data_IF_512542765067
#
_entry.id   IF_512542765067
#
_cell.length_a   1.000
_cell.length_b   1.000
_cell.length_c   1.000
_cell.angle_alpha   90.00
_cell.angle_beta   90.00
_cell.angle_gamma   90.00
#
_symmetry.space_group_name_H-M   'P 1'
#
loop_
_entity.id
_entity.type
_entity.pdbx_description
1 polymer ?
#
# COMPACT_ATOMS: atom_id res chain seq x y z
N UNK A 1 -8.76 22.46 40.88
CA UNK A 1 -8.00 21.12 41.17
C UNK A 1 -9.23 19.89 40.41
N UNK A 2 -9.68 19.80 39.04
CA UNK A 2 -9.99 18.71 39.30
C UNK A 2 -9.38 17.68 37.94
N UNK A 3 -9.41 16.43 38.64
CA UNK A 3 -8.55 15.39 38.19
C UNK A 3 -10.18 14.79 37.41
N UNK A 4 -9.21 15.19 35.81
CA UNK A 4 -9.76 14.04 34.63
C UNK A 4 -10.10 12.75 35.03
N UNK A 5 -11.41 12.28 35.28
CA UNK A 5 -10.86 10.74 35.84
C UNK A 5 -11.52 9.97 33.89
N UNK A 6 -10.60 9.15 33.52
CA UNK A 6 -10.12 8.47 32.41
C UNK A 6 -10.94 7.19 32.76
N UNK A 7 -12.29 7.07 32.44
CA UNK A 7 -12.85 5.49 32.00
C UNK A 7 -12.06 4.83 31.13
N UNK A 8 -11.84 3.73 32.03
CA UNK A 8 -10.90 2.59 31.11
C UNK A 8 -12.42 2.10 31.33
N UNK A 9 -12.76 2.03 30.08
CA UNK A 9 -13.84 1.05 29.58
C UNK A 9 -12.79 -0.56 29.33
N UNK A 10 -13.39 -1.39 30.32
CA UNK A 10 -12.72 -2.84 30.27
C UNK A 10 -12.54 -3.60 28.57
N UNK A 11 -11.67 -3.56 27.88
CA UNK A 11 -11.64 -4.30 26.89
C UNK A 11 -11.82 -5.86 27.12
N UNK A 12 -13.24 -5.64 26.49
CA UNK A 12 -13.83 -7.29 26.40
C UNK A 12 -13.34 -8.48 25.36
N UNK A 13 -12.42 -9.03 25.49
CA UNK A 13 -11.56 -9.86 25.23
C UNK A 13 -12.10 -11.00 24.31
N UNK A 14 -13.86 -11.57 24.98
CA UNK A 14 -14.80 -12.25 24.13
C UNK A 14 -15.60 -11.83 22.70
N UNK A 15 -15.23 -10.95 22.55
CA UNK A 15 -15.79 -10.49 21.64
C UNK A 15 -15.09 -10.31 20.54
N UNK A 16 -13.58 -10.92 20.19
CA UNK A 16 -12.98 -10.75 18.82
C UNK A 16 -12.96 -12.41 18.77
N UNK A 17 -13.85 -13.28 19.19
CA UNK A 17 -14.10 -14.92 18.38
C UNK A 17 -15.37 -14.52 17.76
N UNK A 18 -16.29 -13.94 17.19
CA UNK A 18 -17.12 -13.36 16.63
C UNK A 18 -17.22 -12.75 15.25
N UNK A 19 -15.91 -11.98 15.41
CA UNK A 19 -15.95 -11.18 14.09
C UNK A 19 -15.50 -12.50 12.83
N UNK A 20 -16.93 -13.01 12.67
CA UNK A 20 -16.37 -13.42 11.07
C UNK A 20 -15.79 -12.69 10.19
N UNK A 21 -14.45 -13.25 9.88
CA UNK A 21 -14.18 -12.60 8.34
C UNK A 21 -15.29 -12.65 7.50
N UNK A 22 -16.20 -11.58 7.07
CA UNK A 22 -16.54 -11.60 6.04
C UNK A 22 -15.59 -12.03 4.59
N UNK A 23 -15.52 -13.27 4.16
CA UNK A 23 -14.87 -13.62 3.30
C UNK A 23 -14.59 -12.46 2.13
N UNK A 24 -13.46 -11.45 2.35
CA UNK A 24 -12.92 -10.96 0.65
C UNK A 24 -12.46 -12.11 -0.20
N UNK A 25 -13.20 -12.38 -0.86
CA UNK A 25 -13.15 -12.89 -2.09
C UNK A 25 -11.90 -12.09 -2.91
N UNK A 26 -10.36 -12.09 -2.30
CA UNK A 26 -9.48 -12.22 -2.37
C UNK A 26 -9.11 -13.11 -3.28
N UNK A 27 -9.13 -13.65 -4.04
CA UNK A 27 -8.04 -14.65 -4.48
C UNK A 27 -7.16 -15.34 -4.08
N UNK A 28 -6.62 -16.11 -2.99
CA UNK A 28 -6.15 -16.58 -2.48
C UNK A 28 -5.07 -17.43 -3.28
N UNK A 29 -4.29 -16.56 -3.87
CA UNK A 29 -3.02 -18.08 -4.97
C UNK A 29 -2.00 -18.02 -3.79
N UNK A 30 -1.70 -17.28 -2.65
CA UNK A 30 -0.51 -17.25 -1.80
C UNK A 30 -0.22 -18.06 -1.14
N UNK A 31 -0.79 -19.65 -0.75
CA UNK A 31 -0.63 -20.39 -0.07
C UNK A 31 0.43 -21.20 -0.77
N UNK A 32 0.65 -21.22 -2.27
CA UNK A 32 1.64 -22.14 -2.84
C UNK A 32 2.88 -21.59 -3.20
N UNK A 33 3.18 -20.26 -3.32
CA UNK A 33 4.63 -19.22 -3.44
C UNK A 33 5.53 -19.06 -2.19
N UNK A 34 5.54 -19.63 -1.34
CA UNK A 34 6.64 -19.70 -0.30
C UNK A 34 8.09 -19.94 -0.32
N UNK A 35 8.07 -20.54 -1.15
CA UNK A 35 9.56 -21.58 -1.94
C UNK A 35 10.31 -19.98 -2.16
N UNK A 36 10.52 -18.76 -3.04
CA UNK A 36 11.00 -17.48 -2.96
C UNK A 36 11.50 -17.03 -1.51
N UNK A 37 10.36 -16.72 -0.43
CA UNK A 37 10.99 -16.50 0.29
C UNK A 37 11.65 -17.34 1.75
N UNK A 38 11.63 -18.72 1.05
CA UNK A 38 12.44 -19.80 1.79
C UNK A 38 14.05 -19.72 1.40
N UNK A 39 14.00 -19.54 0.17
CA UNK A 39 15.70 -19.22 -0.33
C UNK A 39 16.53 -17.86 0.20
N UNK A 40 14.93 -16.57 0.27
CA UNK A 40 15.55 -15.67 1.04
C UNK A 40 16.41 -15.66 2.17
N UNK A 41 14.89 -16.87 3.09
CA UNK A 41 15.65 -16.94 4.34
C UNK A 41 16.62 -17.95 4.69
N UNK A 42 17.30 -18.44 3.82
CA UNK A 42 18.46 -19.43 3.33
C UNK A 42 19.78 -18.81 3.48
N UNK A 43 19.31 -17.83 2.55
CA UNK A 43 20.54 -16.77 2.50
C UNK A 43 20.58 -15.81 3.49
N UNK A 44 19.95 -15.70 4.19
CA UNK A 44 19.93 -14.07 4.79
C UNK A 44 19.51 -14.69 6.35
N UNK A 45 18.88 -15.52 6.34
CA UNK A 45 17.89 -15.60 7.79
C UNK A 45 18.91 -15.83 8.93
N UNK A 46 20.08 -16.90 8.62
CA UNK A 46 20.71 -17.16 9.35
C UNK A 46 21.76 -16.44 9.98
N UNK A 47 21.99 -15.05 9.63
CA UNK A 47 22.72 -13.92 10.01
C UNK A 47 21.86 -13.17 11.06
N UNK A 48 22.43 -12.24 12.23
CA UNK A 48 21.20 -11.28 13.34
C UNK A 48 22.00 -10.44 12.50
N UNK A 49 20.89 -9.41 12.48
CA UNK A 49 20.83 -7.86 11.63
C UNK A 49 20.61 -7.97 10.43
N UNK A 50 19.90 -8.86 9.83
CA UNK A 50 19.82 -9.31 8.21
C UNK A 50 18.30 -8.77 8.41
N UNK A 51 16.92 -8.93 9.43
CA UNK A 51 15.61 -8.65 9.26
C UNK A 51 15.62 -7.31 8.37
N UNK A 52 15.93 -6.23 7.84
CA UNK A 52 15.61 -5.46 7.17
C UNK A 52 15.94 -5.62 5.97
N UNK A 53 17.27 -6.62 5.63
CA UNK A 53 17.16 -7.04 4.08
C UNK A 53 16.25 -7.76 3.79
N UNK A 54 16.07 -8.89 4.79
CA UNK A 54 14.92 -10.23 4.57
C UNK A 54 13.46 -9.42 4.24
N UNK A 55 13.06 -8.55 4.86
CA UNK A 55 11.63 -7.53 4.38
C UNK A 55 11.95 -6.97 3.26
N UNK A 56 12.98 -6.28 2.56
CA UNK A 56 13.28 -5.55 1.83
C UNK A 56 12.57 -6.81 0.45
N UNK A 57 13.58 -7.57 0.36
CA UNK A 57 13.65 -8.97 -0.40
C UNK A 57 12.29 -9.76 -0.64
N UNK A 58 11.55 -9.73 0.59
CA UNK A 58 10.46 -10.33 0.40
C UNK A 58 9.31 -9.58 0.10
N UNK A 59 9.52 -8.00 0.42
CA UNK A 59 8.48 -7.10 -0.63
C UNK A 59 8.71 -6.85 -1.98
N UNK A 60 9.95 -6.87 -2.47
CA UNK A 60 10.24 -6.97 -3.92
C UNK A 60 10.06 -8.16 -4.64
N UNK A 61 9.92 -9.58 -3.90
CA UNK A 61 9.52 -11.09 -4.76
C UNK A 61 7.76 -10.93 -4.32
N UNK A 62 6.90 -10.30 -3.47
CA UNK A 62 5.66 -10.38 -3.10
C UNK A 62 5.24 -9.25 -3.54
N UNK A 63 5.21 -7.99 -3.10
CA UNK A 63 4.63 -6.41 -3.82
C UNK A 63 4.46 -6.06 -2.39
N UNK A 64 4.26 -6.55 -1.44
CA UNK A 64 4.05 -6.20 0.47
C UNK A 64 4.27 -7.54 0.96
N UNK A 65 4.21 -7.01 2.62
CA UNK A 65 4.90 -7.99 3.27
C UNK A 65 3.68 -8.83 3.86
N UNK A 66 2.86 -9.72 4.12
CA UNK A 66 1.65 -10.09 4.60
C UNK A 66 2.13 -11.07 6.12
N UNK A 67 0.97 -10.92 6.70
CA UNK A 67 1.06 -11.58 8.39
C UNK A 67 1.61 -13.51 8.08
N UNK A 68 1.87 -13.55 6.96
CA UNK A 68 2.12 -14.96 6.46
C UNK A 68 3.51 -14.78 6.51
N UNK A 69 3.71 -13.82 5.47
CA UNK A 69 5.21 -14.20 5.74
C UNK A 69 6.06 -13.79 6.92
N UNK A 70 5.24 -13.03 7.70
CA UNK A 70 6.08 -12.38 8.90
C UNK A 70 5.50 -13.65 9.95
N UNK A 71 4.92 -14.55 9.73
CA UNK A 71 5.05 -15.77 10.81
C UNK A 71 5.84 -16.59 10.08
N UNK A 72 6.34 -16.59 8.73
CA UNK A 72 7.73 -17.60 8.44
C UNK A 72 8.78 -16.66 8.71
N UNK A 73 9.20 -15.79 8.48
CA UNK A 73 10.21 -15.20 8.87
C UNK A 73 10.52 -14.88 10.12
N UNK A 74 9.61 -15.29 11.30
CA UNK A 74 9.54 -15.68 12.89
C UNK A 74 10.13 -17.07 12.90
N UNK A 75 9.61 -17.87 12.25
CA UNK A 75 9.60 -19.18 12.28
C UNK A 75 11.24 -19.72 12.04
N UNK A 76 11.96 -19.14 10.96
CA UNK A 76 12.66 -19.46 10.60
C UNK A 76 13.84 -18.60 10.97
N UNK A 77 13.66 -17.68 11.92
CA UNK A 77 14.74 -16.72 12.94
C UNK A 77 14.40 -16.87 14.10
N UNK A 78 13.63 -17.18 14.87
CA UNK A 78 13.38 -16.95 16.21
C UNK A 78 12.98 -15.87 16.18
N UNK A 79 13.21 -14.65 15.42
CA UNK A 79 12.60 -13.21 15.83
C UNK A 79 11.19 -12.85 16.12
N UNK A 80 10.37 -12.57 17.27
CA UNK A 80 9.22 -13.04 17.28
C UNK A 80 8.64 -11.79 16.43
N UNK A 81 7.16 -12.01 16.10
CA UNK A 81 6.47 -11.50 15.18
C UNK A 81 5.97 -10.42 15.20
N UNK A 82 5.59 -10.11 16.61
CA UNK A 82 5.69 -8.05 17.18
C UNK A 82 7.10 -7.47 17.05
N UNK A 83 7.77 -7.76 16.67
CA UNK A 83 9.11 -7.23 16.50
C UNK A 83 9.68 -7.30 15.23
N UNK A 84 9.10 -8.20 14.09
CA UNK A 84 8.87 -8.14 12.80
C UNK A 84 7.99 -7.22 12.14
N UNK A 85 6.78 -7.41 13.21
CA UNK A 85 5.70 -5.86 12.58
C UNK A 85 6.41 -4.73 13.11
N UNK A 86 6.80 -3.98 14.57
CA UNK A 86 7.17 -3.48 14.97
C UNK A 86 8.66 -2.68 13.70
N UNK A 87 9.25 -3.69 12.94
CA UNK A 87 10.45 -3.33 12.10
C UNK A 87 9.32 -2.32 10.67
N UNK A 88 8.12 -3.63 10.70
CA UNK A 88 8.08 -3.05 8.95
C UNK A 88 6.87 -1.90 9.19
N UNK A 89 6.35 -1.49 10.25
CA UNK A 89 5.54 0.06 10.50
C UNK A 89 6.54 0.64 11.25
N UNK A 90 7.45 0.60 11.53
CA UNK A 90 8.67 1.78 11.38
C UNK A 90 8.89 2.32 10.44
N UNK A 91 9.38 1.44 9.43
CA UNK A 91 10.15 2.03 7.92
C UNK A 91 8.90 2.63 7.28
N UNK A 92 8.53 3.34 6.55
CA UNK A 92 7.49 4.03 5.65
C UNK A 92 7.82 3.43 4.45
N UNK A 93 8.89 2.57 4.14
CA UNK A 93 8.91 1.90 2.46
C UNK A 93 8.67 0.75 2.53
N UNK A 94 7.97 -0.65 3.83
CA UNK A 94 7.34 -1.68 3.68
C UNK A 94 5.74 -1.18 3.61
N UNK A 95 5.02 -2.11 3.28
CA UNK A 95 3.95 -1.81 2.38
C UNK A 95 3.18 -3.62 3.11
N UNK A 96 2.25 -3.41 4.19
CA UNK A 96 1.35 -4.12 4.71
C UNK A 96 0.19 -5.02 3.87
N UNK A 97 -0.15 -4.12 2.96
CA UNK A 97 -1.57 -4.30 2.37
C UNK A 97 -0.90 -4.52 0.92
N UNK A 98 -1.82 -5.40 -0.16
CA UNK A 98 -1.53 -4.98 -1.85
C UNK A 98 -1.83 -3.73 -1.97
N UNK A 99 -0.68 -3.48 -3.09
CA UNK A 99 -1.18 -2.17 -4.41
C UNK A 99 -2.03 -2.72 -5.05
N UNK A 100 -2.71 -2.15 -5.74
CA UNK A 100 -3.02 -1.94 -7.09
C UNK A 100 -2.34 -1.92 -8.53
N UNK A 101 -2.74 -2.34 -9.49
CA UNK A 101 -1.75 -1.84 -10.39
C UNK A 101 -1.49 -0.96 -10.72
N UNK A 102 -1.93 0.02 -10.66
CA UNK A 102 -1.68 1.53 -10.92
C UNK A 102 -1.34 2.40 -9.29
N UNK A 103 -0.23 2.36 -9.21
CA UNK A 103 -0.28 2.98 -7.83
C UNK A 103 -0.38 4.26 -8.55
N UNK A 104 -0.73 5.56 -7.62
CA UNK A 104 -1.23 6.73 -7.99
C UNK A 104 0.03 7.57 -6.95
N UNK A 105 1.09 8.45 -7.17
CA UNK A 105 1.74 8.78 -6.40
C UNK A 105 1.21 10.33 -6.28
N UNK A 106 0.59 10.85 -5.55
CA UNK A 106 0.65 12.01 -5.48
C UNK A 106 1.30 13.31 -4.71
N UNK A 107 1.84 14.01 -5.17
CA UNK A 107 3.17 15.40 -4.84
C UNK A 107 2.45 16.23 -3.52
N UNK A 108 2.48 15.93 -2.73
CA UNK A 108 2.43 16.86 -1.38
C UNK A 108 3.32 18.35 -1.21
N UNK A 109 4.29 18.23 -1.70
CA UNK A 109 5.24 19.47 -1.65
C UNK A 109 4.79 20.30 -1.58
N UNK A 110 5.27 21.21 -0.95
CA UNK A 110 4.95 22.95 -1.13
C UNK A 110 4.81 23.53 -2.30
N UNK A 111 5.22 23.13 -3.44
CA UNK A 111 4.99 23.72 -4.63
C UNK A 111 3.85 23.44 -5.13
N UNK A 112 3.47 21.96 -4.95
CA UNK A 112 2.24 21.30 -5.44
C UNK A 112 1.21 21.85 -4.38
N UNK A 113 1.08 21.92 -3.16
CA UNK A 113 0.17 21.99 -1.82
C UNK A 113 -0.48 23.36 -2.41
N UNK A 114 0.72 24.79 -2.81
CA UNK A 114 0.21 26.01 -3.14
C UNK A 114 0.01 26.48 -4.50
N UNK A 115 -0.03 25.45 -5.43
CA UNK A 115 -0.70 25.22 -6.74
C UNK A 115 -2.12 24.00 -6.49
N UNK A 116 -2.54 23.22 -5.51
CA UNK A 116 -3.73 23.11 -5.18
C UNK A 116 -3.87 21.60 -5.52
N UNK A 117 -2.63 21.13 -5.09
CA UNK A 117 -2.62 19.58 -4.80
C UNK A 117 -3.61 18.70 -4.04
N UNK A 118 -3.85 19.67 -2.79
CA UNK A 118 -4.76 19.12 -1.90
C UNK A 118 -6.71 18.86 -2.43
N UNK A 119 -6.62 19.64 -3.23
CA UNK A 119 -8.00 19.78 -4.39
C UNK A 119 -7.77 18.79 -5.36
N UNK A 120 -6.83 18.45 -5.85
CA UNK A 120 -6.72 17.00 -6.66
C UNK A 120 -6.87 15.66 -5.99
N UNK A 121 -6.10 15.77 -4.93
CA UNK A 121 -6.51 14.86 -3.48
C UNK A 121 -8.13 14.36 -3.57
N UNK A 122 -8.26 15.40 -3.37
CA UNK A 122 -9.91 15.10 -2.83
C UNK A 122 -10.85 14.42 -4.04
N UNK A 123 -10.83 15.17 -5.36
CA UNK A 123 -11.13 14.75 -6.69
C UNK A 123 -10.78 13.35 -6.70
N UNK A 124 -9.70 12.87 -6.91
CA UNK A 124 -8.74 11.63 -6.85
C UNK A 124 -9.77 10.42 -5.64
N UNK A 125 -9.89 11.14 -4.31
CA UNK A 125 -10.23 10.42 -3.59
C UNK A 125 -11.91 9.77 -3.66
N UNK A 126 -12.16 11.54 -4.24
CA UNK A 126 -14.06 10.82 -4.35
C UNK A 126 -14.64 10.10 -6.20
N UNK A 127 -13.34 10.27 -7.19
CA UNK A 127 -13.91 9.49 -8.12
C UNK A 127 -13.47 7.91 -8.31
N UNK A 128 -12.03 7.51 -7.20
CA UNK A 128 -12.17 6.12 -6.80
C UNK A 128 -12.64 5.55 -5.38
N UNK A 129 -13.04 6.38 -4.87
CA UNK A 129 -14.27 6.22 -3.35
C UNK A 129 -12.33 5.60 -2.22
N UNK A 130 -11.90 6.41 -2.39
CA UNK A 130 -10.65 5.57 -1.05
C UNK A 130 -9.96 7.00 -1.07
N UNK A 131 -8.96 6.51 -0.08
CA UNK A 131 -8.43 7.60 1.00
C UNK A 131 -6.79 6.98 0.74
N UNK A 132 -5.70 8.28 1.10
CA UNK A 132 -4.58 7.98 0.99
C UNK A 132 -3.98 6.82 1.42
N UNK A 133 -3.01 5.57 0.68
CA UNK A 133 -2.57 4.67 1.69
C UNK A 133 -3.92 3.71 1.04
N UNK A 134 -4.92 3.95 1.13
CA UNK A 134 -6.29 2.62 0.69
C UNK A 134 -5.99 2.07 -0.89
N UNK A 135 -6.24 0.96 -1.41
CA UNK A 135 -6.63 0.02 -2.91
C UNK A 135 -8.17 0.05 -2.84
N UNK A 136 -8.03 0.25 -4.26
CA UNK A 136 -9.55 0.41 -4.92
C UNK A 136 -10.14 -1.17 -4.63
N UNK A 137 -11.85 -1.59 -4.25
CA UNK A 137 -12.08 -3.25 -3.99
C UNK A 137 -11.80 -3.51 -4.82
N UNK A 138 -11.59 -2.83 -6.54
CA UNK A 138 -11.27 -4.04 -7.28
C UNK A 138 -9.88 -4.51 -7.90
N UNK A 139 -8.84 -3.50 -6.92
CA UNK A 139 -7.32 -3.84 -7.29
C UNK A 139 -6.89 -3.06 -7.61
N UNK A 140 -7.17 -1.76 -8.58
CA UNK A 140 -7.18 -1.24 -9.79
C UNK A 140 -6.12 -0.24 -9.72
N UNK A 141 -6.30 0.52 -8.63
CA UNK A 141 -5.87 1.65 -7.95
C UNK A 141 -5.90 1.67 -6.68
N UNK A 142 -4.46 1.95 -6.30
CA UNK A 142 -3.73 2.19 -4.84
C UNK A 142 -3.31 4.24 -4.96
N UNK A 143 -4.10 4.90 -4.12
CA UNK A 143 -3.39 6.27 -3.75
C UNK A 143 -2.32 6.30 -2.43
N UNK A 144 -1.36 7.04 -2.97
CA UNK A 144 -0.69 7.37 -1.72
C UNK A 144 0.52 8.94 -2.35
N UNK A 145 -0.15 9.60 -0.95
CA UNK A 145 0.46 10.68 -1.03
C UNK A 145 1.87 11.11 -0.28
N UNK A 146 2.83 11.61 -1.77
CA UNK A 146 4.18 11.70 -1.14
C UNK A 146 4.54 13.02 -0.91
N UNK A 147 5.62 13.07 -0.16
CA UNK A 147 6.08 14.44 0.40
C UNK A 147 6.67 15.78 -0.75
N UNK A 148 7.24 14.79 -1.95
CA UNK A 148 7.66 15.26 -3.04
C UNK A 148 8.35 14.20 -3.92
N UNK A 149 7.74 14.70 -5.30
CA UNK A 149 7.96 13.90 -6.35
C UNK A 149 9.86 14.17 -7.21
N UNK A 150 9.89 15.82 -6.91
CA UNK A 150 11.28 16.39 -7.26
C UNK A 150 10.81 17.05 -8.39
N UNK A 151 9.33 16.85 -9.31
CA UNK A 151 8.77 17.62 -10.37
C UNK A 151 8.36 18.90 -10.47
N UNK A 152 8.79 19.96 -9.54
CA UNK A 152 8.08 20.93 -8.75
C UNK A 152 7.74 22.29 -9.80
N UNK A 153 8.18 22.59 -11.49
CA UNK A 153 8.34 23.48 -11.96
C UNK A 153 7.03 22.92 -12.70
N UNK A 154 6.34 21.56 -12.78
CA UNK A 154 5.49 20.68 -13.31
C UNK A 154 3.55 21.14 -12.20
N UNK A 155 4.19 21.77 -11.13
CA UNK A 155 3.05 21.47 -10.32
C UNK A 155 1.94 21.88 -10.29
N UNK A 156 0.35 21.69 -10.13
CA UNK A 156 0.88 20.39 -8.95
C UNK A 156 1.26 18.42 -10.15
N UNK A 157 1.86 17.88 -9.53
CA UNK A 157 2.05 16.91 -9.99
C UNK A 157 1.91 15.53 -9.55
N UNK A 158 1.19 14.50 -10.12
CA UNK A 158 0.76 13.22 -9.74
C UNK A 158 2.34 12.35 -10.77
N UNK A 159 2.32 11.20 -10.25
CA UNK A 159 2.91 9.89 -11.14
C UNK A 159 2.13 8.71 -11.21
N UNK A 160 1.96 8.00 -11.92
CA UNK A 160 1.26 6.92 -12.05
C UNK A 160 2.16 5.50 -12.29
N UNK A 161 2.51 4.58 -11.57
CA UNK A 161 3.31 3.25 -11.50
C UNK A 161 2.84 2.37 -11.86
N UNK A 162 3.34 1.51 -12.29
CA UNK A 162 2.90 0.22 -12.89
C UNK A 162 3.96 -0.91 -13.09
N UNK A 163 3.67 -1.98 -13.11
CA UNK A 163 5.32 -3.05 -12.82
C UNK A 163 5.93 -2.74 -14.34
N UNK A 164 5.46 -2.17 -15.63
CA UNK A 164 6.10 -1.82 -16.59
C UNK A 164 6.25 -0.40 -16.87
N UNK A 165 5.89 0.70 -16.05
CA UNK A 165 6.12 1.88 -16.64
C UNK A 165 5.89 2.82 -15.34
N UNK A 166 6.65 4.21 -15.25
CA UNK A 166 5.96 5.25 -14.46
C UNK A 166 5.52 6.42 -15.04
N UNK A 167 4.72 6.98 -15.53
CA UNK A 167 4.39 7.94 -15.99
C UNK A 167 4.35 9.10 -14.96
N UNK A 168 4.28 10.30 -15.43
CA UNK A 168 4.59 11.08 -14.87
C UNK A 168 3.46 12.87 -15.61
N UNK A 169 2.60 13.14 -14.28
CA UNK A 169 1.63 13.88 -15.26
C UNK A 169 1.56 15.30 -14.21
N UNK A 170 1.95 16.37 -15.18
CA UNK A 170 1.97 17.88 -14.65
C UNK A 170 1.04 18.87 -14.74
N UNK A 171 0.94 19.98 -14.08
CA UNK A 171 -0.06 20.61 -14.73
C UNK A 171 -1.80 20.54 -14.42
N UNK A 172 -1.94 19.71 -13.32
CA UNK A 172 -2.86 19.00 -13.13
C UNK A 172 -3.93 19.98 -12.35
N UNK A 173 -5.21 19.22 -13.31
CA UNK A 173 -6.37 20.06 -12.75
C UNK A 173 -7.64 19.10 -12.97
N UNK A 174 -8.62 19.38 -12.14
CA UNK A 174 -9.48 18.42 -11.95
C UNK A 174 -9.93 17.45 -13.15
N UNK A 175 -10.41 18.71 -13.61
CA UNK A 175 -10.63 17.56 -15.57
C UNK A 175 -9.68 16.62 -15.53
N UNK A 176 -8.65 17.07 -16.08
CA UNK A 176 -7.74 16.14 -16.68
C UNK A 176 -7.76 15.06 -15.56
N UNK A 177 -7.21 15.33 -14.12
CA UNK A 177 -7.76 13.85 -13.34
C UNK A 177 -8.39 12.97 -13.79
N UNK A 178 -9.28 13.73 -13.65
CA UNK A 178 -10.80 13.00 -14.02
C UNK A 178 -10.56 12.26 -15.64
N UNK A 179 -9.80 12.75 -16.32
CA UNK A 179 -9.82 12.07 -17.60
C UNK A 179 -8.82 11.10 -17.78
N UNK A 180 -7.57 11.00 -17.21
CA UNK A 180 -6.75 10.25 -16.91
C UNK A 180 -7.15 8.85 -16.52
N UNK A 181 -8.05 9.32 -15.36
CA UNK A 181 -8.52 8.13 -14.45
C UNK A 181 -9.61 7.32 -15.26
N UNK A 182 -10.13 7.98 -16.19
CA UNK A 182 -11.05 7.05 -17.04
C UNK A 182 -10.42 6.33 -18.20
N UNK A 183 -9.56 7.37 -18.56
CA UNK A 183 -8.87 6.53 -19.98
C UNK A 183 -8.44 4.84 -19.49
N UNK A 184 -7.38 5.08 -17.82
CA UNK A 184 -7.02 3.96 -17.68
C UNK A 184 -8.21 2.75 -17.44
N UNK A 185 -9.34 3.27 -16.58
CA UNK A 185 -10.43 2.15 -16.61
C UNK A 185 -10.77 1.69 -17.81
N UNK A 186 -10.81 2.42 -18.63
CA UNK A 186 -11.32 2.01 -19.99
C UNK A 186 -10.62 1.18 -20.84
N UNK A 187 -8.96 1.17 -20.55
CA UNK A 187 -8.33 0.74 -21.35
C UNK A 187 -7.69 -0.52 -20.56
N UNK A 188 -8.27 -0.98 -19.43
CA UNK A 188 -8.39 -2.22 -18.41
C UNK A 188 -9.59 -2.70 -18.76
N UNK A 189 -11.01 -2.32 -19.08
CA UNK A 189 -11.90 -2.55 -19.36
C UNK A 189 -12.07 -3.58 -20.79
N UNK A 190 -11.17 -2.47 -21.79
CA UNK A 190 -11.00 -3.58 -22.86
C UNK A 190 -10.19 -4.76 -23.18
N UNK A 191 -8.98 -4.30 -22.27
CA UNK A 191 -8.27 -5.63 -22.22
C UNK A 191 -9.00 -6.73 -21.18
N UNK A 192 -9.99 -6.64 -20.07
CA UNK A 192 -10.49 -7.60 -19.75
C UNK A 192 -11.57 -8.40 -21.25
N UNK A 193 -12.13 -7.28 -21.87
CA UNK A 193 -13.39 -8.17 -23.02
C UNK A 193 -12.45 -8.58 -23.78
N UNK A 194 -11.41 -8.56 -24.34
CA UNK A 194 -10.49 -8.94 -25.15
C UNK A 194 -9.81 -11.02 -25.01
N UNK A 195 -10.07 -11.15 -23.56
CA UNK A 195 -9.43 -12.56 -23.01
C UNK A 195 -10.52 -13.08 -22.58
N UNK A 196 -12.18 -12.84 -22.75
CA UNK A 196 -13.62 -13.57 -22.55
C UNK A 196 -14.02 -14.09 -23.88
#
# INVERSE_FOLDING_TARGET
WNVYSIHYEKFNIKKWSEIRMSTCKCKNNQTDNLKELDEILETYGKKKGYLITILQKAQDAYGYISIDIMNRISEFTGIKVAKIYGVATFYAQFRLQPIGKYLIMLCQGTACHVNGSEMISQVISEQLNIKDGETTEDGLFTLNQVSCLGCCSLAPVMMIKTEDSDETYGNLTKDSVIEILNQIKEKEEKAKGEIA
#
